data_IF_979826581375
#
_entry.id   IF_979826581375
#
_cell.length_a   1.000
_cell.length_b   1.000
_cell.length_c   1.000
_cell.angle_alpha   90.00
_cell.angle_beta   90.00
_cell.angle_gamma   90.00
#
_symmetry.space_group_name_H-M   'P 1'
#
loop_
_entity.id
_entity.type
_entity.pdbx_description
1 polymer ?
#
# COMPACT_ATOMS: atom_id res chain seq x y z
N UNK A 1 13.26 -8.41 -7.45
CA UNK A 1 14.62 -7.50 -7.29
C UNK A 1 15.58 -8.18 -5.68
N UNK A 2 16.83 -7.81 -6.31
CA UNK A 2 17.70 -8.78 -5.25
C UNK A 2 18.14 -7.76 -4.54
N UNK A 3 18.26 -7.91 -3.34
CA UNK A 3 18.76 -7.54 -2.49
C UNK A 3 19.85 -8.50 -1.20
N UNK A 4 20.80 -7.62 -0.26
CA UNK A 4 21.50 -7.98 0.86
C UNK A 4 20.36 -7.32 1.69
N UNK A 5 20.23 -8.45 2.63
CA UNK A 5 19.58 -8.29 4.04
C UNK A 5 20.94 -8.47 4.43
N UNK A 6 21.09 -7.05 5.64
CA UNK A 6 22.31 -7.21 6.65
C UNK A 6 21.73 -6.72 8.07
N UNK A 7 22.55 -7.72 9.33
CA UNK A 7 22.37 -7.12 10.25
C UNK A 7 23.29 -7.03 11.16
N UNK A 8 23.20 -5.37 12.12
CA UNK A 8 24.44 -5.20 12.81
C UNK A 8 25.50 -6.15 13.14
N UNK A 9 24.93 -7.07 13.41
CA UNK A 9 25.88 -8.11 14.00
C UNK A 9 27.04 -8.96 12.89
N UNK A 10 26.39 -7.98 11.65
CA UNK A 10 27.21 -8.69 10.37
C UNK A 10 26.67 -9.93 9.77
N UNK A 11 25.25 -10.60 10.31
CA UNK A 11 24.87 -11.96 9.67
C UNK A 11 24.40 -11.06 8.52
N UNK A 12 24.26 -11.83 7.19
CA UNK A 12 23.98 -11.31 5.43
C UNK A 12 23.49 -12.67 5.04
N UNK A 13 22.24 -11.99 3.94
CA UNK A 13 21.89 -12.79 2.81
C UNK A 13 21.35 -12.22 1.99
N UNK A 14 21.39 -13.10 0.76
CA UNK A 14 21.06 -12.11 -0.25
C UNK A 14 19.74 -12.56 -0.76
N UNK A 15 18.75 -12.31 -1.33
CA UNK A 15 16.89 -12.15 -1.34
C UNK A 15 16.87 -11.72 -2.38
N UNK A 16 15.74 -12.83 -3.33
CA UNK A 16 14.94 -12.33 -4.75
C UNK A 16 13.83 -12.04 -4.26
N UNK A 17 13.18 -10.39 -3.91
CA UNK A 17 11.91 -10.30 -3.24
C UNK A 17 11.28 -10.15 -4.49
N UNK A 18 11.56 -10.23 -5.70
CA UNK A 18 10.20 -10.43 -6.94
C UNK A 18 9.47 -12.10 -6.55
N UNK A 19 9.83 -12.76 -5.86
CA UNK A 19 9.65 -13.98 -6.52
C UNK A 19 8.85 -14.38 -5.08
N UNK A 20 9.95 -13.87 -3.70
CA UNK A 20 9.53 -14.40 -2.69
C UNK A 20 9.64 -13.26 -1.36
N UNK A 21 9.31 -13.62 -0.43
CA UNK A 21 9.31 -12.85 0.68
C UNK A 21 10.45 -13.86 2.19
N UNK A 22 11.07 -12.88 2.11
CA UNK A 22 11.91 -13.34 3.69
C UNK A 22 11.46 -13.40 4.87
N UNK A 23 12.17 -13.93 5.68
CA UNK A 23 11.84 -13.93 7.20
C UNK A 23 13.12 -13.85 8.04
N UNK A 24 13.07 -13.08 9.38
CA UNK A 24 13.86 -12.48 9.88
C UNK A 24 13.52 -12.86 11.31
N UNK A 25 14.49 -13.74 11.94
CA UNK A 25 14.30 -14.28 13.23
C UNK A 25 15.52 -14.72 13.80
N UNK A 26 14.87 -15.38 15.34
CA UNK A 26 16.07 -16.38 15.85
C UNK A 26 15.98 -18.04 15.45
N UNK A 27 15.22 -18.21 14.42
CA UNK A 27 14.66 -19.58 14.02
C UNK A 27 15.80 -19.68 13.14
N UNK A 28 16.73 -20.94 12.99
CA UNK A 28 17.40 -20.92 12.23
C UNK A 28 16.54 -21.89 10.54
N UNK A 29 15.15 -21.49 10.86
CA UNK A 29 14.54 -21.53 9.58
C UNK A 29 14.24 -20.24 8.63
N UNK A 30 14.44 -19.33 9.60
CA UNK A 30 14.62 -17.82 9.06
C UNK A 30 15.16 -17.51 7.86
N UNK A 31 15.22 -16.80 7.16
CA UNK A 31 16.08 -16.39 5.43
C UNK A 31 17.45 -15.55 6.54
N UNK A 32 17.05 -14.58 7.30
CA UNK A 32 17.97 -13.94 8.01
C UNK A 32 18.06 -14.51 9.50
N UNK A 33 18.56 -15.58 10.00
CA UNK A 33 19.13 -15.53 11.59
C UNK A 33 19.53 -14.32 11.98
N UNK A 34 19.14 -13.85 13.55
CA UNK A 34 19.41 -12.68 14.48
C UNK A 34 19.77 -14.19 15.51
N UNK A 35 20.80 -13.76 16.31
CA UNK A 35 21.29 -13.91 17.33
C UNK A 35 20.67 -13.47 18.53
N UNK A 36 20.32 -12.02 18.78
CA UNK A 36 19.87 -11.06 20.03
C UNK A 36 18.18 -11.79 20.44
N UNK A 37 18.37 -11.75 21.95
CA UNK A 37 17.25 -11.97 22.91
C UNK A 37 16.38 -11.53 22.46
N UNK A 38 16.15 -10.34 22.04
CA UNK A 38 15.25 -9.20 22.07
C UNK A 38 14.18 -9.96 20.53
N UNK A 39 14.61 -10.90 19.79
CA UNK A 39 14.40 -11.28 18.54
C UNK A 39 12.90 -12.37 19.02
N UNK A 40 12.13 -12.28 18.58
CA UNK A 40 11.17 -13.94 18.01
C UNK A 40 11.65 -14.65 17.28
N UNK A 41 11.13 -15.87 17.42
CA UNK A 41 11.94 -16.97 16.29
C UNK A 41 11.44 -16.43 14.86
N UNK A 42 10.23 -16.13 14.90
CA UNK A 42 10.01 -15.26 13.68
C UNK A 42 9.50 -13.79 13.87
N UNK A 43 10.55 -12.97 13.62
CA UNK A 43 9.97 -11.63 14.29
C UNK A 43 9.14 -11.05 13.26
N UNK A 44 9.92 -10.77 11.86
CA UNK A 44 9.68 -9.75 10.78
C UNK A 44 9.69 -10.59 9.74
N UNK A 45 8.69 -10.17 8.43
CA UNK A 45 8.82 -10.13 7.25
C UNK A 45 9.39 -9.09 6.53
N UNK A 46 9.84 -9.63 5.70
CA UNK A 46 10.39 -8.16 4.24
C UNK A 46 10.21 -8.88 3.07
N UNK A 47 9.15 -7.73 1.96
CA UNK A 47 8.55 -8.44 0.87
C UNK A 47 8.67 -6.84 -0.01
N UNK A 48 8.45 -7.40 -0.93
CA UNK A 48 8.21 -6.45 -2.24
C UNK A 48 6.87 -6.41 -2.96
N UNK A 49 6.36 -4.60 -2.83
CA UNK A 49 5.25 -4.18 -3.31
C UNK A 49 4.88 -3.35 -3.88
N UNK A 50 4.36 -3.20 -5.16
CA UNK A 50 4.58 -2.19 -6.21
C UNK A 50 6.07 -1.07 -6.21
N UNK A 51 6.98 -2.57 -6.12
CA UNK A 51 8.23 -2.03 -6.43
C UNK A 51 9.25 -1.07 -5.34
N UNK A 52 8.49 -1.31 -3.98
CA UNK A 52 9.06 -0.71 -3.15
C UNK A 52 9.06 -2.16 -2.09
N UNK A 53 10.41 -1.92 -0.97
CA UNK A 53 10.16 -2.82 -0.32
C UNK A 53 9.83 -2.33 0.75
N UNK A 54 9.36 -3.50 1.75
CA UNK A 54 8.28 -3.32 3.32
C UNK A 54 9.17 -4.45 3.85
N UNK A 55 8.66 -3.77 5.63
CA UNK A 55 8.92 -4.97 6.71
C UNK A 55 7.62 -4.91 7.45
N UNK A 56 6.94 -5.87 7.69
CA UNK A 56 5.76 -6.09 8.57
C UNK A 56 6.26 -6.81 9.58
N UNK A 57 5.93 -6.62 11.31
CA UNK A 57 5.76 -7.52 12.78
C UNK A 57 5.28 -8.46 12.37
N UNK A 58 5.64 -9.54 12.26
CA UNK A 58 4.96 -11.02 12.32
C UNK A 58 4.41 -11.15 13.98
N UNK A 59 3.56 -10.62 15.12
CA UNK A 59 3.30 -10.38 16.18
C UNK A 59 4.50 -10.84 16.73
N UNK A 60 5.84 -10.25 16.82
CA UNK A 60 6.53 -10.25 17.96
C UNK A 60 6.22 -9.87 19.14
N UNK A 61 7.06 -10.58 20.10
CA UNK A 61 6.88 -10.13 21.19
C UNK A 61 7.12 -8.38 21.71
N UNK A 62 8.72 -8.13 21.23
CA UNK A 62 9.93 -6.58 21.57
C UNK A 62 9.22 -6.01 20.11
N UNK A 63 8.48 -6.31 19.13
CA UNK A 63 7.78 -5.28 17.86
C UNK A 63 8.98 -4.85 16.86
N UNK A 64 8.72 -4.26 15.79
CA UNK A 64 9.85 -4.11 14.76
C UNK A 64 9.62 -2.55 15.08
N UNK A 65 10.37 -1.61 14.98
CA UNK A 65 11.22 -0.46 15.35
C UNK A 65 11.73 0.34 13.99
N UNK A 66 11.52 1.35 13.63
CA UNK A 66 12.36 2.52 12.89
C UNK A 66 12.68 3.85 13.39
N UNK A 67 13.91 3.80 14.05
CA UNK A 67 14.37 4.83 14.74
C UNK A 67 14.09 4.05 15.87
N UNK A 68 12.83 5.09 16.61
CA UNK A 68 12.45 4.68 17.98
C UNK A 68 11.29 4.69 18.21
N UNK A 69 10.17 4.97 16.72
CA UNK A 69 8.95 4.26 16.94
C UNK A 69 8.63 2.97 16.81
N UNK A 70 7.88 2.45 17.20
CA UNK A 70 7.48 1.21 16.75
C UNK A 70 6.60 0.90 15.64
N UNK A 71 6.49 0.14 14.95
CA UNK A 71 5.67 -0.09 13.34
C UNK A 71 4.16 -0.60 13.81
N UNK A 72 3.00 0.10 13.14
CA UNK A 72 1.84 -0.88 13.64
C UNK A 72 1.10 -1.41 12.59
N UNK A 73 1.89 -2.02 11.37
CA UNK A 73 1.87 -2.98 10.30
C UNK A 73 2.96 -2.93 9.24
N UNK A 74 3.04 -3.29 8.53
CA UNK A 74 3.56 -3.19 7.32
C UNK A 74 4.25 -1.76 6.90
N UNK A 75 5.46 -1.40 6.97
CA UNK A 75 6.68 -0.47 6.73
C UNK A 75 7.42 -0.21 5.57
N UNK A 76 6.99 0.61 4.63
CA UNK A 76 7.77 0.86 3.49
C UNK A 76 9.30 1.80 3.67
N UNK A 77 10.33 0.72 3.44
CA UNK A 77 11.90 0.76 3.95
C UNK A 77 12.48 1.56 3.02
N UNK A 78 13.21 2.43 3.06
CA UNK A 78 13.93 3.60 2.43
C UNK A 78 15.39 2.49 1.55
N UNK A 79 15.62 2.58 0.81
CA UNK A 79 17.50 1.86 0.60
C UNK A 79 18.59 2.14 1.25
N UNK A 80 18.47 3.51 2.48
CA UNK A 80 19.33 3.55 3.31
C UNK A 80 18.89 3.57 4.76
N UNK A 81 17.49 3.35 5.29
CA UNK A 81 17.02 3.25 5.89
C UNK A 81 16.91 2.04 6.79
N UNK A 82 17.14 1.44 8.46
CA UNK A 82 17.53 0.76 9.17
C UNK A 82 16.38 0.66 9.81
N UNK A 83 15.86 -0.38 10.31
CA UNK A 83 14.83 -1.03 11.47
C UNK A 83 15.46 -1.84 12.74
N UNK A 84 14.83 -1.29 12.84
CA UNK A 84 15.21 -2.53 14.80
C UNK A 84 14.56 -3.60 15.40
N UNK A 85 14.96 -4.94 15.26
CA UNK A 85 14.46 -5.95 16.24
C UNK A 85 13.99 -5.84 17.82
N UNK A 86 13.17 -5.16 18.27
CA UNK A 86 12.47 -4.39 19.19
C UNK A 86 13.61 -3.33 19.82
N UNK A 87 13.34 -2.83 20.68
CA UNK A 87 13.64 -1.48 21.42
C UNK A 87 14.86 -1.35 21.35
N UNK A 88 16.07 -0.64 21.15
CA UNK A 88 17.34 -0.75 21.01
C UNK A 88 18.16 -2.08 20.79
N UNK A 89 17.06 -2.43 20.16
CA UNK A 89 17.90 -4.13 19.40
C UNK A 89 18.90 -3.91 18.09
N UNK A 90 18.86 -4.99 17.31
CA UNK A 90 19.92 -4.65 16.22
C UNK A 90 19.46 -3.90 14.93
N UNK A 91 19.90 -3.37 14.52
CA UNK A 91 19.65 -2.44 13.44
C UNK A 91 19.58 -3.68 12.15
N UNK A 92 18.80 -3.81 11.29
CA UNK A 92 18.73 -4.12 10.22
C UNK A 92 18.47 -3.58 8.82
N UNK A 93 19.19 -3.96 7.47
CA UNK A 93 19.20 -2.69 6.52
C UNK A 93 19.02 -4.04 5.41
N UNK A 94 19.00 -3.43 3.95
CA UNK A 94 19.26 -3.77 3.11
C UNK A 94 19.55 -2.93 1.92
N UNK A 95 20.49 -3.44 1.39
CA UNK A 95 21.23 -2.98 0.05
C UNK A 95 20.78 -3.72 -1.31
N UNK A 96 20.58 -2.94 -2.17
CA UNK A 96 20.09 -3.57 -3.70
C UNK A 96 21.50 -3.68 -4.14
N UNK A 97 21.61 -5.46 -4.56
CA UNK A 97 22.65 -5.79 -5.34
C UNK A 97 22.55 -5.31 -6.57
N UNK A 98 23.73 -4.98 -7.14
CA UNK A 98 23.64 -4.29 -8.10
C UNK A 98 23.84 -5.00 -9.26
N UNK A 99 22.96 -5.42 -10.02
CA UNK A 99 23.06 -6.89 -11.00
C UNK A 99 24.91 -6.51 -11.46
N UNK A 100 25.61 -7.42 -11.59
CA UNK A 100 26.83 -7.15 -11.91
C UNK A 100 26.55 -7.14 -13.91
N UNK A 101 26.85 -5.90 -14.45
CA UNK A 101 26.82 -5.52 -16.05
C UNK A 101 26.87 -7.06 -16.23
N UNK A 102 26.38 -7.91 -17.82
CA UNK A 102 26.22 -8.52 -18.12
C UNK A 102 27.68 -9.04 -18.87
N UNK A 103 28.17 -10.21 -17.68
CA UNK A 103 29.54 -10.28 -18.49
C UNK A 103 29.42 -11.10 -19.86
N UNK A 104 30.19 -9.96 -20.75
CA UNK A 104 30.36 -9.73 -22.16
C UNK A 104 29.85 -11.80 -22.47
N UNK A 105 28.58 -11.78 -23.36
CA UNK A 105 28.65 -12.86 -23.71
C UNK A 105 29.85 -13.60 -24.84
N UNK A 106 30.62 -14.15 -23.75
CA UNK A 106 31.87 -15.49 -24.80
C UNK A 106 31.36 -15.85 -25.33
N UNK A 107 31.47 -15.64 -26.79
CA UNK A 107 31.24 -16.19 -27.97
C UNK A 107 31.25 -17.86 -27.74
N UNK A 108 29.69 -18.16 -28.35
CA UNK A 108 29.66 -19.72 -28.97
C UNK A 108 30.60 -19.92 -29.72
N UNK A 109 31.38 -20.54 -29.26
CA UNK A 109 32.59 -21.62 -30.19
C UNK A 109 32.00 -22.73 -29.74
N UNK A 110 31.36 -23.50 -31.43
CA UNK A 110 30.98 -24.72 -31.52
C UNK A 110 31.92 -25.27 -31.76
N UNK A 111 32.73 -26.03 -30.90
CA UNK A 111 33.02 -27.78 -31.37
C UNK A 111 33.46 -27.97 -29.77
N UNK A 112 32.81 -29.59 -29.55
CA UNK A 112 33.15 -31.05 -29.43
C UNK A 112 32.40 -31.53 -28.50
N UNK A 113 31.41 -32.54 -29.17
CA UNK A 113 31.36 -33.85 -29.16
C UNK A 113 32.26 -34.57 -28.23
N UNK A 114 32.86 -34.99 -27.14
CA UNK A 114 33.19 -36.12 -26.62
C UNK A 114 32.38 -36.94 -25.29
N UNK A 115 32.23 -38.10 -25.83
CA UNK A 115 31.78 -38.83 -24.96
C UNK A 115 32.68 -39.23 -23.52
N UNK A 116 31.76 -39.33 -22.19
CA UNK A 116 32.50 -40.44 -21.38
C UNK A 116 31.66 -40.34 -20.31
N UNK A 117 31.03 -41.46 -20.13
CA UNK A 117 31.20 -42.65 -19.59
C UNK A 117 30.40 -42.21 -17.72
N UNK A 118 29.38 -42.73 -17.73
CA UNK A 118 28.72 -43.83 -16.20
C UNK A 118 30.11 -43.78 -15.98
N UNK A 119 30.00 -43.45 -14.49
CA UNK A 119 30.86 -43.75 -13.22
C UNK A 119 30.21 -43.81 -11.86
N UNK A 120 29.57 -45.45 -12.00
CA UNK A 120 28.90 -45.76 -10.59
C UNK A 120 30.08 -45.09 -9.36
N UNK A 121 29.45 -44.53 -8.88
CA UNK A 121 30.23 -44.49 -7.13
C UNK A 121 29.44 -44.96 -6.06
N UNK A 122 29.92 -46.16 -5.82
CA UNK A 122 29.28 -47.19 -4.56
C UNK A 122 29.98 -47.27 -2.88
N UNK A 123 29.54 -46.45 -2.27
CA UNK A 123 30.30 -46.10 -1.15
C UNK A 123 28.77 -46.47 -0.21
N UNK A 124 28.28 -47.72 0.80
CA UNK A 124 28.91 -48.19 1.61
C UNK A 124 27.67 -47.29 2.92
N UNK A 125 26.95 -48.50 2.68
CA UNK A 125 25.86 -48.47 4.00
C UNK A 125 26.79 -48.51 5.41
N UNK A 126 26.56 -47.87 6.65
CA UNK A 126 26.20 -47.57 7.64
C UNK A 126 25.23 -47.75 8.68
N UNK A 127 25.13 -48.74 9.74
CA UNK A 127 23.78 -49.01 10.21
C UNK A 127 23.51 -47.80 11.48
N UNK A 128 22.39 -48.46 12.36
CA UNK A 128 21.54 -46.93 12.81
C UNK A 128 22.23 -46.90 14.18
N UNK A 129 21.67 -46.05 14.89
CA UNK A 129 21.65 -45.53 16.25
C UNK A 129 20.43 -45.86 16.89
N UNK A 130 20.39 -46.04 18.42
CA UNK A 130 19.27 -47.11 19.31
C UNK A 130 18.40 -45.94 19.26
N UNK A 131 16.71 -46.46 19.59
CA UNK A 131 15.66 -45.97 19.82
C UNK A 131 15.54 -45.71 21.54
N UNK A 132 14.75 -44.54 21.63
CA UNK A 132 14.32 -44.02 22.91
C UNK A 132 12.68 -44.90 23.17
N UNK A 133 12.81 -44.99 24.23
CA UNK A 133 11.84 -45.54 24.86
C UNK A 133 10.16 -44.98 24.54
N UNK A 134 8.77 -45.59 24.32
CA UNK A 134 7.93 -45.08 24.12
C UNK A 134 7.09 -44.37 25.01
N UNK A 135 6.63 -43.05 25.23
CA UNK A 135 5.75 -42.47 26.13
C UNK A 135 4.28 -42.76 25.57
N UNK A 136 3.89 -42.87 26.76
CA UNK A 136 2.22 -43.72 26.23
C UNK A 136 1.40 -42.20 25.81
N UNK A 137 0.49 -42.92 24.86
CA UNK A 137 -0.55 -41.64 24.20
C UNK A 137 -1.47 -42.05 25.24
N UNK A 138 -2.46 -40.41 25.39
CA UNK A 138 -3.66 -40.23 25.96
C UNK A 138 -4.43 -39.49 25.39
N UNK A 139 -6.15 -40.19 25.11
CA UNK A 139 -6.79 -39.76 24.16
C UNK A 139 -7.20 -38.75 24.04
N UNK A 140 -7.08 -38.02 22.84
CA UNK A 140 -7.84 -36.75 21.98
C UNK A 140 -9.37 -36.38 22.69
N UNK A 141 -9.83 -35.46 23.50
CA UNK A 141 -11.01 -34.87 23.54
C UNK A 141 -11.68 -34.22 22.32
N UNK A 142 -12.80 -34.70 21.87
CA UNK A 142 -12.97 -33.97 20.50
C UNK A 142 -13.92 -33.02 20.69
N UNK A 143 -13.82 -31.95 20.13
CA UNK A 143 -14.96 -30.48 20.22
C UNK A 143 -14.76 -30.28 19.06
N UNK A 144 -15.53 -30.80 18.51
CA UNK A 144 -15.42 -30.38 16.75
C UNK A 144 -17.31 -30.15 16.65
N UNK A 145 -18.05 -29.68 17.42
CA UNK A 145 -19.28 -29.26 17.10
C UNK A 145 -19.82 -28.11 17.86
N UNK A 146 -19.00 -27.25 17.37
CA UNK A 146 -19.58 -25.67 17.29
C UNK A 146 -19.33 -24.70 16.02
N UNK A 147 -18.86 -24.95 15.18
CA UNK A 147 -18.52 -24.87 13.73
C UNK A 147 -19.30 -24.95 12.74
N UNK A 148 -20.08 -25.68 12.70
CA UNK A 148 -21.58 -25.61 11.25
C UNK A 148 -22.50 -25.41 11.74
N UNK A 149 -23.16 -25.03 13.25
CA UNK A 149 -24.10 -24.58 13.66
C UNK A 149 -23.99 -22.66 13.35
N UNK A 150 -22.75 -22.56 13.46
CA UNK A 150 -22.48 -21.15 13.09
C UNK A 150 -22.42 -20.70 11.77
N UNK A 151 -21.52 -21.30 10.73
CA UNK A 151 -21.95 -21.63 9.40
C UNK A 151 -23.49 -21.01 8.73
N UNK A 152 -23.99 -22.03 9.69
CA UNK A 152 -25.44 -22.04 8.61
C UNK A 152 -26.74 -21.17 9.42
N UNK A 153 -26.15 -20.42 9.91
CA UNK A 153 -26.78 -18.73 10.90
C UNK A 153 -26.55 -18.32 9.50
N UNK A 154 -24.44 -17.97 9.48
CA UNK A 154 -24.41 -16.95 8.46
C UNK A 154 -25.26 -17.11 7.10
N UNK A 155 -25.01 -17.85 6.64
CA UNK A 155 -25.88 -18.29 5.08
C UNK A 155 -27.32 -17.49 5.28
N UNK A 156 -27.87 -18.29 6.24
CA UNK A 156 -29.63 -17.46 6.96
C UNK A 156 -29.19 -16.31 6.42
N UNK A 157 -28.61 -15.59 7.44
CA UNK A 157 -28.57 -13.95 7.58
C UNK A 157 -28.29 -13.34 6.06
N UNK A 158 -27.25 -13.73 5.66
CA UNK A 158 -27.45 -13.53 4.10
C UNK A 158 -28.17 -13.87 2.76
N UNK A 159 -29.02 -14.77 3.61
CA UNK A 159 -30.55 -15.09 2.54
C UNK A 159 -31.17 -14.35 2.58
N UNK A 160 -31.34 -13.99 3.85
CA UNK A 160 -32.54 -13.07 3.98
C UNK A 160 -32.03 -11.59 3.82
N UNK A 161 -31.10 -10.89 3.49
CA UNK A 161 -30.75 -10.05 3.39
C UNK A 161 -30.61 -9.35 1.95
N UNK A 162 -30.32 -11.09 0.85
CA UNK A 162 -29.94 -10.64 -0.58
C UNK A 162 -31.86 -10.93 -0.79
N UNK A 163 -32.98 -11.56 -0.14
CA UNK A 163 -34.13 -11.28 -0.24
C UNK A 163 -34.65 -9.90 -0.21
N UNK A 164 -34.40 -9.67 1.24
CA UNK A 164 -34.96 -8.12 1.15
C UNK A 164 -34.58 -6.98 -0.01
N UNK A 165 -33.60 -6.96 0.01
CA UNK A 165 -32.95 -6.44 -1.30
C UNK A 165 -33.91 -6.61 -2.72
N UNK A 166 -34.01 -7.70 -2.99
CA UNK A 166 -34.69 -8.37 -3.99
C UNK A 166 -36.36 -7.45 -4.21
N UNK A 167 -36.67 -7.78 -2.36
CA UNK A 167 -38.04 -7.53 -2.82
C UNK A 167 -38.09 -5.55 -2.71
N UNK A 168 -37.58 -5.05 -2.70
CA UNK A 168 -37.70 -3.43 -2.95
C UNK A 168 -37.73 -2.49 -4.30
N UNK A 169 -39.16 -2.26 -4.22
CA UNK A 169 -39.34 -1.90 -6.14
C UNK A 169 -38.18 -0.52 -6.05
N UNK A 170 -38.11 -0.51 -7.48
CA UNK A 170 -37.13 0.38 -8.24
C UNK A 170 -37.63 1.71 -7.81
N UNK A 171 -36.74 2.95 -7.99
CA UNK A 171 -37.28 3.93 -7.38
C UNK A 171 -38.03 4.77 -8.51
N UNK A 172 -39.07 5.05 -8.44
CA UNK A 172 -40.14 5.57 -9.49
C UNK A 172 -39.05 6.94 -10.07
N UNK A 173 -39.19 7.40 -11.92
CA UNK A 173 -38.85 8.62 -12.13
C UNK A 173 -39.60 9.46 -11.93
N UNK A 174 -39.22 10.43 -10.62
CA UNK A 174 -39.72 11.66 -10.55
C UNK A 174 -39.53 12.18 -11.95
N UNK A 175 -40.84 12.87 -12.78
CA UNK A 175 -40.61 13.94 -13.72
C UNK A 175 -40.75 15.51 -12.97
N UNK A 176 -39.41 15.51 -13.63
CA UNK A 176 -39.32 16.51 -13.07
C UNK A 176 -39.85 18.28 -14.23
N UNK A 177 -40.46 18.42 -13.40
CA UNK A 177 -41.52 19.55 -14.25
C UNK A 177 -40.48 21.10 -14.85
N UNK A 178 -40.34 21.10 -15.88
CA UNK A 178 -39.42 22.18 -16.68
C UNK A 178 -40.34 22.83 -16.45
N UNK A 179 -40.46 24.50 -16.12
CA UNK A 179 -41.37 25.39 -15.72
C UNK A 179 -40.39 26.39 -16.66
N UNK A 180 -41.13 27.16 -17.49
CA UNK A 180 -40.37 28.23 -18.66
C UNK A 180 -39.95 29.84 -18.09
N UNK A 181 -38.48 29.77 -17.65
CA UNK A 181 -37.64 30.98 -17.57
C UNK A 181 -38.16 32.07 -18.61
N UNK A 182 -39.39 32.71 -19.17
CA UNK A 182 -39.66 33.63 -19.41
C UNK A 182 -38.88 35.00 -19.52
N UNK A 183 -37.59 34.82 -20.87
CA UNK A 183 -37.08 36.38 -20.68
C UNK A 183 -37.26 37.51 -20.95
N UNK A 184 -37.76 38.72 -20.06
CA UNK A 184 -37.37 39.93 -19.73
C UNK A 184 -36.42 40.73 -21.06
N UNK A 185 -37.44 41.38 -21.93
CA UNK A 185 -36.86 42.19 -22.73
C UNK A 185 -36.41 43.55 -21.87
N UNK A 186 -35.05 43.59 -21.90
CA UNK A 186 -34.43 44.79 -21.59
C UNK A 186 -33.30 45.18 -22.55
N UNK A 187 -33.84 46.61 -22.85
CA UNK A 187 -32.78 46.72 -24.36
C UNK A 187 -31.99 47.86 -23.44
N UNK A 188 -30.88 47.62 -24.31
CA UNK A 188 -29.46 48.46 -24.05
C UNK A 188 -29.00 48.63 -25.25
N UNK A 189 -28.98 50.14 -25.41
CA UNK A 189 -27.81 50.74 -27.16
C UNK A 189 -26.74 50.82 -27.45
N UNK A 190 -26.70 50.60 -28.55
CA UNK A 190 -25.07 50.22 -29.45
C UNK A 190 -24.11 51.28 -28.89
N UNK A 191 -23.00 50.92 -29.14
CA UNK A 191 -21.69 52.05 -29.13
C UNK A 191 -20.76 50.96 -29.39
N UNK A 192 -20.59 50.23 -31.07
CA UNK A 192 -19.40 50.74 -31.57
C UNK A 192 -17.99 50.12 -31.02
N UNK A 193 -17.18 49.16 -31.10
CA UNK A 193 -15.93 49.00 -31.78
C UNK A 193 -14.73 49.24 -30.81
N UNK A 194 -14.22 48.12 -30.53
CA UNK A 194 -13.14 47.54 -31.66
C UNK A 194 -12.61 46.26 -31.07
N UNK A 195 -12.67 45.04 -32.28
CA UNK A 195 -11.65 44.10 -32.33
C UNK A 195 -10.58 44.67 -32.42
N UNK A 196 -9.60 43.96 -32.09
CA UNK A 196 -7.96 44.11 -32.69
C UNK A 196 -7.09 42.63 -31.66
N UNK A 197 -6.49 42.35 -32.62
CA UNK A 197 -5.54 41.07 -32.75
C UNK A 197 -5.86 40.18 -31.74
N UNK A 198 -5.85 38.78 -32.32
CA UNK A 198 -5.66 37.49 -31.39
C UNK A 198 -3.81 36.97 -31.49
N UNK A 199 -3.60 37.48 -30.49
CA UNK A 199 -2.19 36.94 -30.04
C UNK A 199 -2.31 35.48 -29.77
N UNK A 200 -1.19 34.40 -30.37
CA UNK A 200 -1.75 33.27 -30.11
C UNK A 200 -1.23 33.13 -28.90
N UNK A 201 -1.98 32.64 -28.14
CA UNK A 201 -2.15 31.82 -26.94
C UNK A 201 -0.56 31.45 -26.66
N UNK A 202 0.28 31.90 -26.02
CA UNK A 202 1.75 30.85 -25.61
C UNK A 202 1.20 29.61 -25.17
N UNK A 203 1.81 28.47 -25.55
CA UNK A 203 2.06 27.13 -24.86
C UNK A 203 2.01 27.70 -23.61
N UNK A 204 1.15 27.55 -22.46
CA UNK A 204 1.30 27.53 -20.82
C UNK A 204 2.15 26.22 -21.15
N UNK A 205 3.59 26.42 -20.80
CA UNK A 205 4.39 25.95 -20.43
C UNK A 205 3.45 25.10 -18.76
N UNK A 206 3.05 24.06 -18.72
CA UNK A 206 2.25 23.50 -17.74
C UNK A 206 3.22 23.14 -16.67
N UNK A 207 3.48 23.95 -16.01
CA UNK A 207 4.32 23.77 -14.29
C UNK A 207 3.88 22.84 -13.67
N UNK A 208 4.58 22.17 -13.26
CA UNK A 208 4.54 20.34 -12.86
C UNK A 208 4.24 20.93 -11.44
N UNK A 209 3.54 20.02 -10.78
CA UNK A 209 2.64 20.42 -9.60
C UNK A 209 4.07 20.24 -8.91
N UNK A 210 3.57 21.15 -7.51
CA UNK A 210 4.77 20.47 -6.32
C UNK A 210 4.16 20.31 -5.28
N UNK A 211 4.56 19.22 -4.19
CA UNK A 211 3.68 18.59 -3.42
C UNK A 211 4.00 19.36 -2.25
N UNK A 212 5.19 19.92 -1.56
CA UNK A 212 5.01 21.35 -0.92
C UNK A 212 4.02 22.52 -1.00
N UNK A 213 4.45 22.96 -2.20
CA UNK A 213 3.68 24.33 -2.14
C UNK A 213 1.82 24.05 -2.50
N UNK A 214 1.57 23.05 -3.42
CA UNK A 214 0.37 22.98 -3.86
C UNK A 214 -0.32 22.21 -3.20
N UNK A 215 0.29 20.51 -3.19
CA UNK A 215 -0.72 19.67 -2.50
C UNK A 215 -0.75 19.78 -1.12
N UNK A 216 0.29 19.44 -0.42
CA UNK A 216 0.26 19.40 1.26
C UNK A 216 -0.85 20.23 2.19
N UNK A 217 -0.83 21.66 1.06
CA UNK A 217 -1.36 22.61 2.25
C UNK A 217 -3.43 22.52 2.05
N UNK A 218 -3.56 21.74 0.69
CA UNK A 218 -4.38 21.15 0.48
C UNK A 218 -4.91 20.13 1.32
N UNK A 219 -4.34 18.96 0.97
CA UNK A 219 -4.69 18.07 2.19
C UNK A 219 -4.72 18.33 3.18
N UNK A 220 -3.78 18.94 3.87
CA UNK A 220 -3.81 19.38 5.51
C UNK A 220 -5.57 20.56 5.92
N UNK A 221 -6.28 21.27 4.81
CA UNK A 221 -7.26 21.95 5.26
C UNK A 221 -8.31 21.24 4.74
N UNK A 222 -8.68 20.52 3.83
CA UNK A 222 -9.77 19.63 3.10
C UNK A 222 -9.39 18.44 3.61
N UNK A 223 -8.69 17.46 3.93
CA UNK A 223 -8.97 15.72 4.35
C UNK A 223 -8.54 15.62 5.72
N UNK A 224 -7.26 16.15 6.80
CA UNK A 224 -7.24 16.22 7.82
C UNK A 224 -7.73 15.94 9.14
N UNK A 225 -9.07 17.04 8.53
CA UNK A 225 -9.98 17.13 9.81
C UNK A 225 -10.60 15.77 10.13
N UNK A 226 -10.61 14.76 9.03
CA UNK A 226 -11.30 13.52 9.17
C UNK A 226 -10.26 12.62 9.18
N UNK A 227 -9.66 12.32 7.91
CA UNK A 227 -8.52 11.98 8.01
C UNK A 227 -6.95 11.65 8.74
N UNK A 228 -7.01 11.45 10.28
CA UNK A 228 -5.69 12.02 10.91
C UNK A 228 -5.36 10.73 11.89
N UNK A 229 -4.47 10.84 12.20
CA UNK A 229 -4.22 9.56 13.12
C UNK A 229 -5.20 9.50 15.16
N UNK A 230 -5.94 10.80 15.14
CA UNK A 230 -6.43 10.92 15.72
C UNK A 230 -8.14 10.40 15.65
N UNK A 231 -8.53 10.90 14.02
CA UNK A 231 -10.04 11.00 13.58
C UNK A 231 -9.62 10.09 12.24
N UNK A 232 -9.46 8.98 12.16
CA UNK A 232 -9.88 8.22 10.77
C UNK A 232 -10.79 7.66 10.33
N UNK A 233 -11.96 8.64 9.79
CA UNK A 233 -12.86 8.42 9.12
C UNK A 233 -12.67 7.39 7.89
N UNK A 234 -13.34 6.37 8.02
CA UNK A 234 -13.60 5.15 7.26
C UNK A 234 -12.56 4.60 6.80
N UNK A 235 -11.30 4.54 8.63
CA UNK A 235 -10.40 3.43 8.30
C UNK A 235 -9.08 4.15 7.99
N UNK A 236 -9.41 5.82 7.62
CA UNK A 236 -8.59 5.96 6.52
C UNK A 236 -7.53 7.31 7.23
N UNK A 237 -6.20 7.69 7.03
CA UNK A 237 -5.32 8.43 7.96
C UNK A 237 -4.28 8.53 6.84
N UNK A 238 -4.12 10.52 6.70
CA UNK A 238 -3.35 10.51 5.45
C UNK A 238 -2.22 11.70 5.74
N UNK A 239 -1.90 11.70 7.52
CA UNK A 239 -1.26 12.22 7.56
C UNK A 239 0.58 12.17 7.05
N UNK A 240 0.81 10.56 6.41
CA UNK A 240 2.12 10.07 6.00
C UNK A 240 1.21 9.50 4.87
N UNK A 241 2.15 9.65 3.86
CA UNK A 241 2.08 8.74 2.58
C UNK A 241 1.99 7.09 2.83
N UNK A 242 2.35 7.03 3.99
CA UNK A 242 2.51 5.44 4.49
C UNK A 242 0.81 4.93 4.91
N UNK A 243 0.08 6.03 5.58
CA UNK A 243 -1.07 6.35 6.17
C UNK A 243 -2.25 5.79 4.84
N UNK A 244 -1.78 6.77 4.19
CA UNK A 244 -2.71 6.67 2.73
C UNK A 244 -2.33 5.54 1.84
N UNK A 245 -1.35 4.65 1.98
CA UNK A 245 -1.43 3.64 1.16
C UNK A 245 -1.59 2.67 2.18
N UNK A 246 -2.09 2.51 3.50
CA UNK A 246 -2.55 1.69 4.23
C UNK A 246 -4.50 1.27 3.60
N UNK A 247 -4.74 2.71 3.54
CA UNK A 247 -6.25 2.27 2.78
C UNK A 247 -7.10 1.94 4.08
N UNK A 248 -8.48 2.44 3.88
CA UNK A 248 -9.24 1.70 4.61
C UNK A 248 -9.26 0.15 3.97
N UNK A 249 -9.62 -1.05 4.85
CA UNK A 249 -9.49 -2.63 4.68
C UNK A 249 -8.41 -3.05 3.66
N UNK A 250 -7.15 -2.40 3.16
CA UNK A 250 -5.99 -2.37 2.66
C UNK A 250 -6.17 -2.03 1.17
N UNK A 251 -7.35 -1.80 1.12
CA UNK A 251 -7.59 -1.23 -0.70
C UNK A 251 -6.98 0.14 -0.93
N UNK A 252 -6.80 -0.03 -2.19
CA UNK A 252 -5.89 1.64 -2.92
C UNK A 252 -6.94 2.75 -2.69
N UNK A 253 -6.12 3.87 -2.23
CA UNK A 253 -6.75 5.40 -2.16
C UNK A 253 -6.15 5.84 -3.13
N UNK A 254 -5.14 5.57 -3.20
CA UNK A 254 -4.28 6.44 -4.16
C UNK A 254 -3.88 5.32 -5.38
N UNK A 255 -3.93 5.31 -6.33
CA UNK A 255 -3.01 4.90 -7.65
C UNK A 255 -1.79 5.90 -8.58
N UNK A 256 -1.01 6.03 -8.17
CA UNK A 256 0.03 6.46 -8.91
C UNK A 256 -0.17 6.78 -10.54
N UNK A 257 -0.09 7.53 -11.39
CA UNK A 257 -0.65 7.65 -12.45
C UNK A 257 -1.64 7.68 -13.54
N UNK A 258 -2.40 7.40 -12.18
CA UNK A 258 -4.14 6.98 -12.74
C UNK A 258 -4.96 7.45 -12.02
N UNK A 259 -5.73 8.66 -12.18
CA UNK A 259 -6.47 9.87 -11.39
C UNK A 259 -8.37 8.83 -11.33
N UNK A 260 -8.00 8.37 -12.85
CA UNK A 260 -9.58 7.50 -12.73
C UNK A 260 -9.56 6.83 -12.37
N UNK A 261 -8.70 5.65 -11.76
CA UNK A 261 -8.10 4.26 -10.22
C UNK A 261 -8.24 5.14 -9.34
N UNK A 262 -8.31 6.31 -8.79
CA UNK A 262 -7.90 6.81 -7.86
C UNK A 262 -8.79 7.15 -6.67
N UNK A 263 -9.46 6.52 -5.78
CA UNK A 263 -10.64 6.90 -4.81
C UNK A 263 -10.22 8.39 -4.34
N UNK A 264 -9.00 8.78 -4.39
CA UNK A 264 -8.61 10.14 -3.24
C UNK A 264 -9.44 10.86 -4.71
N UNK A 265 -9.06 11.17 -5.55
CA UNK A 265 -9.87 11.66 -6.67
C UNK A 265 -11.18 11.92 -7.08
N UNK A 266 -12.15 10.47 -6.61
CA UNK A 266 -13.16 10.34 -7.69
C UNK A 266 -14.23 10.38 -6.30
N UNK A 267 -13.78 10.12 -5.18
CA UNK A 267 -14.88 11.00 -4.27
C UNK A 267 -15.04 12.58 -4.35
N UNK A 268 -13.60 13.11 -4.26
CA UNK A 268 -13.55 14.63 -4.58
C UNK A 268 -14.65 15.38 -5.79
N UNK A 269 -15.46 14.58 -6.91
CA UNK A 269 -15.52 15.36 -8.41
C UNK A 269 -17.22 14.89 -7.80
N UNK A 270 -17.62 14.03 -7.29
CA UNK A 270 -18.78 13.36 -6.91
C UNK A 270 -20.04 14.69 -6.79
N UNK A 271 -21.49 14.99 -6.97
CA UNK A 271 -21.65 15.69 -6.77
C UNK A 271 -22.32 15.80 -5.48
N UNK A 272 -22.92 17.23 -5.03
CA UNK A 272 -22.59 17.48 -3.54
C UNK A 272 -24.10 16.84 -2.85
N UNK A 273 -25.01 16.24 -3.35
CA UNK A 273 -25.63 15.29 -2.74
C UNK A 273 -25.59 13.69 -2.55
N UNK A 274 -24.12 13.20 -3.16
CA UNK A 274 -23.81 12.01 -2.90
C UNK A 274 -23.75 11.36 -1.53
N UNK A 275 -23.78 10.51 -1.19
CA UNK A 275 -23.36 9.88 0.16
C UNK A 275 -21.95 10.14 0.38
N UNK A 276 -20.94 9.09 -0.81
CA UNK A 276 -19.48 8.80 -0.43
C UNK A 276 -18.91 10.30 -1.01
N UNK A 277 -19.50 11.52 -1.26
CA UNK A 277 -18.90 13.05 -1.34
C UNK A 277 -17.96 12.96 -0.63
N UNK A 278 -16.50 13.65 -0.80
CA UNK A 278 -15.53 14.48 -0.23
C UNK A 278 -15.28 15.46 -0.61
N UNK A 279 -14.81 16.52 0.60
CA UNK A 279 -15.26 15.76 2.12
C UNK A 279 -16.82 15.54 2.42
N UNK A 280 -16.66 14.86 2.86
CA UNK A 280 -18.71 14.38 3.64
C UNK A 280 -19.24 15.40 4.46
N UNK A 281 -18.60 16.29 4.93
CA UNK A 281 -18.80 17.37 5.71
C UNK A 281 -18.02 18.73 5.35
N UNK A 282 -18.69 20.13 4.72
CA UNK A 282 -18.25 21.20 4.61
C UNK A 282 -18.10 21.40 3.16
N UNK A 283 -17.94 22.11 2.55
CA UNK A 283 -17.93 22.89 1.10
C UNK A 283 -16.96 21.84 0.32
N UNK A 284 -17.71 20.97 -0.79
CA UNK A 284 -17.25 20.24 -1.91
C UNK A 284 -15.72 21.12 -2.08
N UNK A 285 -14.79 20.60 -2.70
CA UNK A 285 -13.68 20.63 -3.74
C UNK A 285 -13.76 21.52 -4.47
N UNK A 286 -13.43 23.03 -4.71
CA UNK A 286 -13.26 23.74 -6.29
C UNK A 286 -12.72 23.18 -7.25
N UNK A 287 -13.01 23.55 -8.28
CA UNK A 287 -12.74 22.37 -9.70
C UNK A 287 -11.22 22.51 -9.90
N UNK A 288 -10.69 23.79 -9.58
CA UNK A 288 -9.41 24.15 -9.76
C UNK A 288 -8.34 23.05 -8.35
N UNK A 289 -9.05 23.04 -6.92
CA UNK A 289 -8.64 21.94 -6.22
C UNK A 289 -8.57 20.60 -6.52
N UNK A 290 -9.86 20.35 -7.20
CA UNK A 290 -9.78 18.66 -7.66
C UNK A 290 -9.33 18.22 -9.09
N UNK A 291 -8.99 19.61 -9.50
CA UNK A 291 -8.07 19.39 -11.15
C UNK A 291 -6.70 19.26 -10.41
N UNK A 292 -6.14 20.15 -9.52
CA UNK A 292 -4.96 20.13 -8.74
C UNK A 292 -4.34 18.71 -8.71
N UNK A 293 -5.14 18.35 -7.96
CA UNK A 293 -4.97 16.54 -7.22
C UNK A 293 -5.04 15.33 -8.97
N UNK A 294 -5.54 16.14 -9.52
CA UNK A 294 -5.60 14.71 -10.50
C UNK A 294 -4.55 14.82 -11.20
N UNK A 295 -3.97 16.54 -11.40
CA UNK A 295 -2.96 16.58 -12.24
C UNK A 295 -1.56 15.26 -11.23
N UNK A 296 -1.46 16.25 -9.81
CA UNK A 296 -0.47 15.57 -9.19
C UNK A 296 -0.57 14.21 -9.21
N UNK A 297 -1.97 13.48 -9.04
CA UNK A 297 -1.92 11.88 -10.03
C UNK A 297 -0.80 11.80 -10.82
N UNK A 298 -1.94 11.93 -12.19
CA UNK A 298 -0.96 11.70 -12.99
C UNK A 298 0.20 12.02 -13.21
N UNK A 299 1.17 12.59 -12.57
CA UNK A 299 2.36 13.14 -12.38
C UNK A 299 3.00 11.91 -11.96
N UNK A 300 2.29 10.97 -11.15
CA UNK A 300 2.79 9.24 -10.39
C UNK A 300 2.79 9.77 -8.61
N UNK A 301 1.91 11.28 -8.36
CA UNK A 301 1.97 11.50 -7.03
C UNK A 301 3.45 11.46 -5.87
N UNK A 302 4.08 12.17 -6.81
CA UNK A 302 5.48 12.32 -5.94
C UNK A 302 5.02 12.76 -4.64
N UNK A 303 5.32 12.18 -3.37
CA UNK A 303 4.97 12.65 -1.57
C UNK A 303 6.87 12.81 -1.03
N UNK A 304 7.20 13.43 -0.90
CA UNK A 304 8.48 12.91 -0.04
C UNK A 304 8.18 12.10 1.02
N UNK A 305 9.26 11.17 1.28
CA UNK A 305 9.14 10.14 2.21
C UNK A 305 8.95 10.38 4.07
N UNK A 306 9.59 11.39 4.29
CA UNK A 306 9.86 12.34 5.38
C UNK A 306 8.33 13.31 5.35
N UNK A 307 7.88 13.56 4.61
CA UNK A 307 6.38 14.60 4.91
C UNK A 307 5.64 14.15 5.69
N UNK A 308 5.65 14.60 6.30
CA UNK A 308 4.35 14.43 7.26
C UNK A 308 3.30 15.76 7.45
N UNK A 309 2.06 15.40 6.90
CA UNK A 309 1.02 16.61 6.54
C UNK A 309 0.58 16.84 8.23
N UNK A 310 0.09 17.80 9.03
CA UNK A 310 -0.15 18.48 9.86
C UNK A 310 -1.42 19.09 9.38
N UNK A 311 -2.91 18.62 9.99
CA UNK A 311 -3.82 19.39 10.54
C UNK A 311 -3.62 20.86 10.80
N UNK A 312 -4.38 21.94 10.18
CA UNK A 312 -4.06 23.31 10.49
C UNK A 312 -4.67 23.58 12.26
N UNK A 313 -3.68 23.87 12.97
CA UNK A 313 -4.21 24.49 14.46
C UNK A 313 -5.30 25.11 14.47
N UNK A 314 -6.72 24.99 14.71
CA UNK A 314 -7.61 26.04 15.35
C UNK A 314 -7.21 26.49 15.83
N UNK A 315 -7.10 28.11 16.09
CA UNK A 315 -7.18 29.04 16.76
C UNK A 315 -8.27 29.54 17.27
#
# INVERSE_FOLDING_TARGET
MIVELVAGSGAKVTVDLSKDRATIGRDQAATLTVGIASASSHHATIFLRSGRIFVDDLASTNGVYIDTHKIAGPYGIAPSERFQLGYEGEDIWYEVAEEAPPTAVDKIDKAKTAKRTVLKSRRKSAAPKPAMPALKAQPAASGTWRFAEAMLLILLAVAIKFCVDLMRPPPRPVAVKTSPVAAVMEKQPAATSQRKDSEPAEAVEQATVNFDRDIAPLLERRCLQCHNPEKDKGDLSMHTRFALDRGPDFDAVLVPGKPDESPLYLLTILDADHDDIMPAKGEPLRAEESALIKQWIAEGAPWPVDRTLRAPVKE
#
